data_IF_138551601494
#
_entry.id   IF_138551601494
#
_cell.length_a   1.000
_cell.length_b   1.000
_cell.length_c   1.000
_cell.angle_alpha   90.00
_cell.angle_beta   90.00
_cell.angle_gamma   90.00
#
_symmetry.space_group_name_H-M   'P 1'
#
loop_
_entity.id
_entity.type
_entity.pdbx_description
1 polymer ?
#
# COMPACT_ATOMS: atom_id res chain seq x y z
N UNK A 1 1.26 1.78 6.87
CA UNK A 1 0.12 2.10 7.13
C UNK A 1 -0.60 2.08 5.38
N UNK A 2 -1.59 1.06 5.93
CA UNK A 2 -2.12 0.70 4.55
C UNK A 2 -3.48 1.04 4.39
N UNK A 3 -3.84 2.29 3.24
CA UNK A 3 -4.96 2.77 3.28
C UNK A 3 -5.77 2.96 2.01
N UNK A 4 -6.72 2.95 1.68
CA UNK A 4 -7.83 3.18 0.60
C UNK A 4 -8.37 4.54 0.53
N UNK A 5 -8.34 5.18 -0.63
CA UNK A 5 -9.02 6.79 -0.56
C UNK A 5 -10.53 6.49 -0.26
N UNK A 6 -11.25 5.85 0.12
CA UNK A 6 -12.97 5.69 0.45
C UNK A 6 -12.73 3.87 0.18
N UNK A 7 -14.23 3.58 0.19
CA UNK A 7 -15.03 2.02 0.29
C UNK A 7 -15.02 1.51 -0.73
N UNK A 8 -13.86 -0.04 -0.80
CA UNK A 8 -14.49 -0.62 -2.16
C UNK A 8 -15.65 -1.52 -2.54
N UNK A 9 -16.81 -0.56 -2.29
CA UNK A 9 -18.25 -1.20 -2.42
C UNK A 9 -18.03 -2.25 -3.43
N UNK A 10 -17.91 -3.69 -3.54
CA UNK A 10 -17.70 -4.24 -4.46
C UNK A 10 -16.49 -4.50 -5.82
N UNK A 11 -15.59 -3.62 -5.17
CA UNK A 11 -14.40 -3.33 -6.57
C UNK A 11 -13.16 -4.26 -5.83
N UNK A 12 -13.06 -5.67 -5.87
CA UNK A 12 -11.72 -5.95 -5.61
C UNK A 12 -10.30 -5.61 -6.43
N UNK A 13 -10.23 -4.50 -5.29
CA UNK A 13 -8.73 -4.45 -5.53
C UNK A 13 -7.92 -4.43 -3.56
N UNK A 14 -6.77 -5.38 -3.59
CA UNK A 14 -6.38 -5.39 -2.52
C UNK A 14 -5.20 -5.31 -2.48
N UNK A 15 -4.70 -4.20 -1.99
CA UNK A 15 -2.97 -4.15 -2.05
C UNK A 15 -2.09 -4.60 -1.33
N UNK A 16 -2.18 -4.81 0.09
CA UNK A 16 -1.61 -5.60 0.99
C UNK A 16 -1.87 -7.17 1.54
N UNK A 17 -1.10 -8.02 1.64
CA UNK A 17 -1.45 -9.37 1.61
C UNK A 17 -0.33 -9.71 3.21
N UNK A 18 -0.43 -10.68 3.45
CA UNK A 18 0.48 -11.55 4.90
C UNK A 18 1.04 -12.55 3.71
N UNK A 19 2.45 -12.70 4.22
CA UNK A 19 3.09 -13.87 3.51
C UNK A 19 2.17 -15.36 3.71
N UNK A 20 1.15 -15.30 4.45
CA UNK A 20 0.43 -16.65 4.34
C UNK A 20 -0.92 -16.12 3.63
N UNK A 21 -0.97 -15.09 2.17
CA UNK A 21 -2.01 -14.85 1.78
C UNK A 21 -3.64 -14.32 2.25
N UNK A 22 -3.43 -13.83 3.30
CA UNK A 22 -4.40 -13.18 4.07
C UNK A 22 -4.32 -11.90 3.81
N UNK A 23 -5.96 -11.46 3.19
CA UNK A 23 -5.79 -10.01 3.39
C UNK A 23 -5.68 -9.01 4.57
N UNK A 24 -4.66 -8.01 3.85
CA UNK A 24 -4.61 -7.13 5.24
C UNK A 24 -5.76 -5.88 5.09
N UNK A 25 -6.49 -6.13 5.40
CA UNK A 25 -7.83 -4.77 5.09
C UNK A 25 -7.59 -3.10 5.19
N UNK A 26 -7.64 -2.60 4.30
CA UNK A 26 -7.20 -0.91 4.16
C UNK A 26 -8.02 0.05 5.19
N UNK A 27 -7.13 1.23 5.72
CA UNK A 27 -7.98 1.90 6.33
C UNK A 27 -8.77 2.93 5.67
N UNK A 28 -10.11 3.34 5.58
CA UNK A 28 -10.58 3.89 4.42
C UNK A 28 -11.26 4.91 4.51
N UNK A 29 -10.85 5.67 6.11
CA UNK A 29 -11.99 6.37 6.72
C UNK A 29 -10.44 7.27 6.99
N UNK A 30 -10.38 8.72 6.62
CA UNK A 30 -9.53 9.84 6.80
C UNK A 30 -9.40 10.20 8.04
N UNK A 31 -10.50 10.12 8.66
CA UNK A 31 -10.48 10.84 9.91
C UNK A 31 -10.09 9.86 10.82
N UNK A 32 -10.02 8.21 10.70
CA UNK A 32 -8.62 7.07 11.00
C UNK A 32 -8.13 6.98 10.92
N UNK A 33 -7.51 7.73 10.08
CA UNK A 33 -6.14 7.80 9.65
C UNK A 33 -5.50 8.83 10.45
N UNK A 34 -6.19 9.85 10.52
CA UNK A 34 -5.53 11.17 11.45
C UNK A 34 -5.48 10.35 13.03
N UNK A 35 -6.35 10.16 13.46
CA UNK A 35 -6.70 9.58 15.09
C UNK A 35 -5.50 8.92 15.00
N UNK A 36 -5.90 7.52 14.77
CA UNK A 36 -4.16 6.72 14.95
C UNK A 36 -3.14 7.34 14.51
N UNK A 37 -2.80 7.91 14.07
CA UNK A 37 -1.52 8.70 13.73
C UNK A 37 -1.25 10.02 14.41
N UNK A 38 -2.10 10.03 15.25
CA UNK A 38 -2.04 11.91 15.30
C UNK A 38 -2.63 12.47 16.76
N UNK A 39 -3.93 11.58 17.36
CA UNK A 39 -4.52 11.23 18.05
C UNK A 39 -3.81 10.24 19.67
N UNK A 40 -3.84 10.91 20.32
CA UNK A 40 -2.96 10.29 21.52
C UNK A 40 -4.34 9.58 21.98
N UNK A 41 -4.01 8.10 22.81
CA UNK A 41 -5.34 7.29 23.16
C UNK A 41 -5.42 7.96 25.11
N UNK A 42 -6.30 7.94 25.89
CA UNK A 42 -5.97 8.04 27.54
C UNK A 42 -5.27 7.05 27.81
N UNK A 43 -4.57 7.04 29.30
CA UNK A 43 -3.51 6.65 29.98
C UNK A 43 -4.24 5.00 30.12
N UNK A 44 -5.97 4.78 30.14
CA UNK A 44 -6.41 3.83 30.76
C UNK A 44 -6.76 2.86 29.16
N UNK A 45 -7.03 3.53 28.28
CA UNK A 45 -7.01 2.69 27.05
C UNK A 45 -5.81 2.03 26.73
N UNK A 46 -4.80 3.14 26.58
CA UNK A 46 -3.48 2.81 26.43
C UNK A 46 -3.29 1.10 27.27
N UNK A 47 -3.05 1.34 28.57
CA UNK A 47 -3.02 0.16 29.41
C UNK A 47 -4.07 -1.00 29.48
N UNK A 48 -5.18 -0.89 29.22
CA UNK A 48 -6.18 -1.59 28.93
C UNK A 48 -5.86 -2.27 27.33
N UNK A 49 -5.32 -1.85 26.30
CA UNK A 49 -5.01 -2.89 24.83
C UNK A 49 -3.36 -3.49 25.31
N UNK A 50 -2.44 -2.81 26.12
CA UNK A 50 -1.26 -3.15 26.95
C UNK A 50 -1.97 -4.37 27.52
N UNK A 51 -2.47 -4.60 28.25
CA UNK A 51 -3.07 -6.06 28.91
C UNK A 51 -3.85 -6.94 28.18
N UNK A 52 -4.06 -6.34 27.22
CA UNK A 52 -5.25 -7.47 25.88
C UNK A 52 -3.71 -8.23 24.82
N UNK A 53 -2.79 -7.45 24.82
CA UNK A 53 -1.64 -7.78 23.87
C UNK A 53 -0.96 -8.46 24.82
N UNK A 54 -0.68 -8.44 26.00
CA UNK A 54 0.37 -9.80 26.78
C UNK A 54 -0.84 -10.91 27.08
N UNK A 55 -2.12 -11.21 27.27
CA UNK A 55 -3.17 -11.79 27.21
C UNK A 55 -2.99 -12.54 25.50
N UNK A 56 -2.70 -11.95 24.92
CA UNK A 56 -2.39 -12.39 23.27
C UNK A 56 -1.48 -13.19 23.29
N UNK A 57 -0.12 -12.57 23.32
CA UNK A 57 0.94 -13.36 23.46
C UNK A 57 0.68 -14.30 24.40
N UNK A 58 0.66 -14.34 25.75
CA UNK A 58 0.60 -15.89 26.37
C UNK A 58 -0.48 -16.81 25.99
N UNK A 59 -1.69 -16.52 25.16
CA UNK A 59 -2.33 -17.51 23.99
C UNK A 59 -1.55 -17.61 22.71
N UNK A 60 -0.51 -17.15 22.26
CA UNK A 60 0.28 -17.45 21.57
C UNK A 60 1.67 -18.39 21.81
N UNK A 61 1.77 -17.98 23.05
CA UNK A 61 2.93 -19.28 23.60
C UNK A 61 2.31 -20.72 23.87
N UNK A 62 1.21 -20.83 24.75
CA UNK A 62 0.49 -21.82 24.82
C UNK A 62 0.17 -22.68 23.12
N UNK A 63 -0.18 -21.66 22.15
CA UNK A 63 -0.41 -22.27 20.81
C UNK A 63 0.53 -22.85 20.33
N UNK A 64 1.84 -22.37 20.40
CA UNK A 64 3.28 -22.82 20.06
C UNK A 64 3.82 -23.81 20.88
N UNK A 65 3.12 -24.52 22.01
CA UNK A 65 3.81 -25.27 22.93
C UNK A 65 3.07 -26.15 22.19
N UNK A 66 1.89 -26.43 22.23
CA UNK A 66 1.06 -27.75 21.69
C UNK A 66 1.43 -28.01 20.38
N UNK A 67 1.49 -26.96 19.36
CA UNK A 67 1.75 -27.44 18.15
C UNK A 67 3.00 -28.49 18.34
N UNK A 68 4.33 -27.45 19.02
CA UNK A 68 5.35 -28.35 19.01
C UNK A 68 5.10 -29.44 19.63
N UNK A 69 4.57 -30.27 20.29
CA UNK A 69 4.22 -31.22 20.80
C UNK A 69 3.81 -31.89 19.91
N UNK A 70 2.84 -31.22 18.92
CA UNK A 70 1.98 -32.28 18.02
C UNK A 70 3.02 -32.08 16.91
N UNK A 71 3.75 -31.40 16.43
CA UNK A 71 4.70 -32.05 15.05
C UNK A 71 5.34 -32.80 15.86
N UNK A 72 6.24 -33.04 16.66
CA UNK A 72 6.56 -34.90 16.76
C UNK A 72 6.08 -35.75 16.73
N UNK A 73 4.71 -35.88 16.33
CA UNK A 73 3.91 -37.39 16.33
C UNK A 73 3.32 -37.01 14.82
N UNK A 74 3.67 -35.99 14.08
CA UNK A 74 2.94 -36.04 12.75
C UNK A 74 4.08 -36.74 11.83
N UNK A 75 3.37 -37.58 10.61
CA UNK A 75 3.85 -37.77 10.02
C UNK A 75 4.89 -36.65 8.92
N UNK A 76 5.77 -37.01 7.88
CA UNK A 76 6.20 -35.45 7.30
C UNK A 76 5.61 -34.88 6.54
N UNK A 77 4.00 -35.75 5.56
CA UNK A 77 3.70 -34.51 5.02
C UNK A 77 3.15 -33.76 5.50
N UNK A 78 2.48 -33.67 7.08
CA UNK A 78 1.85 -33.15 7.59
C UNK A 78 2.51 -32.46 8.67
N UNK A 79 3.81 -32.65 9.17
CA UNK A 79 4.53 -31.52 9.48
C UNK A 79 5.02 -30.19 8.52
N UNK A 80 4.62 -30.79 7.25
CA UNK A 80 4.94 -29.57 5.98
C UNK A 80 3.91 -28.29 6.29
N UNK A 81 2.59 -28.75 6.27
CA UNK A 81 1.02 -28.23 6.93
C UNK A 81 1.53 -27.60 8.27
N UNK A 82 1.98 -27.49 9.43
CA UNK A 82 2.17 -27.51 10.73
C UNK A 82 3.16 -26.24 10.68
N UNK A 83 4.37 -26.34 10.08
CA UNK A 83 5.36 -25.37 9.93
C UNK A 83 5.10 -24.32 9.29
N UNK A 84 4.24 -24.19 8.35
CA UNK A 84 3.45 -22.84 7.30
C UNK A 84 1.90 -22.08 8.54
N UNK A 85 1.68 -23.16 9.88
CA UNK A 85 1.17 -22.49 10.95
C UNK A 85 1.44 -21.98 11.58
N UNK A 86 2.67 -22.54 12.02
CA UNK A 86 3.63 -21.95 12.92
C UNK A 86 4.72 -20.91 12.82
N UNK A 87 4.63 -20.70 11.43
CA UNK A 87 5.18 -19.38 10.78
C UNK A 87 3.93 -18.39 11.33
N UNK A 88 2.89 -18.90 10.49
CA UNK A 88 1.83 -17.82 10.55
C UNK A 88 1.60 -17.40 12.26
N UNK A 89 2.20 -18.70 13.16
CA UNK A 89 1.24 -17.93 14.57
C UNK A 89 2.71 -16.86 14.82
N UNK A 90 3.85 -16.97 14.46
CA UNK A 90 4.92 -16.52 14.51
C UNK A 90 5.00 -15.00 13.80
N UNK A 91 4.15 -14.86 12.79
CA UNK A 91 4.34 -13.62 12.26
C UNK A 91 3.18 -12.55 12.97
N UNK A 92 2.06 -13.19 13.86
CA UNK A 92 1.27 -12.29 14.66
C UNK A 92 2.06 -12.25 15.73
N UNK A 93 2.79 -13.28 16.40
CA UNK A 93 3.47 -12.49 17.80
C UNK A 93 4.25 -11.46 17.49
N UNK A 94 5.11 -11.13 15.93
CA UNK A 94 5.93 -10.30 15.98
C UNK A 94 5.25 -9.33 15.68
N UNK A 95 3.83 -8.82 15.15
CA UNK A 95 3.20 -7.70 14.80
C UNK A 95 2.82 -7.49 15.94
N UNK A 96 2.21 -8.35 16.93
CA UNK A 96 1.76 -7.88 18.67
C UNK A 96 3.31 -7.71 19.17
N UNK A 97 4.28 -7.50 19.14
CA UNK A 97 5.63 -6.98 19.90
C UNK A 97 5.73 -5.73 19.41
N UNK A 98 5.28 -5.78 17.63
CA UNK A 98 5.56 -4.34 16.92
C UNK A 98 4.19 -3.26 17.64
N UNK A 99 3.48 -3.82 17.94
CA UNK A 99 2.20 -2.63 18.13
C UNK A 99 2.06 -2.61 19.58
N UNK A 100 2.70 -3.01 20.39
CA UNK A 100 2.94 -3.07 22.13
C UNK A 100 3.85 -1.78 22.26
N UNK A 101 4.47 -1.87 21.45
CA UNK A 101 6.21 -0.49 21.38
C UNK A 101 5.41 0.94 21.05
N UNK A 102 4.42 0.80 20.39
CA UNK A 102 4.01 2.26 19.94
C UNK A 102 2.67 2.34 21.02
N UNK A 103 2.63 1.38 22.23
CA UNK A 103 0.91 2.11 22.87
C UNK A 103 1.46 2.88 23.77
N UNK A 104 2.56 3.12 24.75
CA UNK A 104 2.47 3.86 25.01
C UNK A 104 3.22 5.61 24.27
N UNK A 105 4.13 5.27 23.56
CA UNK A 105 4.88 6.08 22.58
C UNK A 105 3.66 7.28 21.61
N UNK A 106 3.83 8.72 22.72
CA UNK A 106 3.18 9.83 22.60
C UNK A 106 3.29 9.96 20.80
N UNK A 107 1.66 10.79 20.62
CA UNK A 107 1.91 10.77 19.38
C UNK A 107 2.56 12.32 18.78
N UNK A 108 2.78 12.17 17.71
CA UNK A 108 3.66 13.65 17.23
C UNK A 108 2.29 14.32 17.07
N UNK A 109 2.60 16.13 17.78
CA UNK A 109 1.41 16.92 17.43
C UNK A 109 1.47 17.53 15.72
N UNK A 110 0.30 17.42 15.13
CA UNK A 110 0.90 18.54 13.84
C UNK A 110 -0.32 19.65 13.88
N UNK A 111 0.17 20.27 13.12
CA UNK A 111 -0.99 21.62 12.69
C UNK A 111 -1.82 21.14 11.36
N UNK A 112 -2.69 20.02 11.97
CA UNK A 112 -3.87 19.69 10.91
C UNK A 112 -5.45 19.12 12.01
N UNK A 113 -6.29 20.02 11.69
CA UNK A 113 -7.93 19.30 12.32
C UNK A 113 -8.28 18.63 11.38
N UNK A 114 -8.65 17.24 12.30
CA UNK A 114 -9.11 16.39 11.70
C UNK A 114 -10.21 16.40 11.03
N UNK A 115 -9.66 15.87 9.90
CA UNK A 115 -10.33 15.88 8.15
C UNK A 115 -11.86 14.59 8.55
N UNK A 116 -12.14 15.33 7.46
CA UNK A 116 -13.96 14.67 7.52
C UNK A 116 -13.82 13.76 6.57
N UNK A 117 -14.41 12.38 6.83
CA UNK A 117 -14.78 11.49 5.35
C UNK A 117 -15.15 12.28 4.69
N UNK A 118 -15.25 11.25 3.08
CA UNK A 118 -16.11 11.99 2.31
C UNK A 118 -15.38 10.82 1.70
N UNK A 119 -16.19 11.54 -0.34
CA UNK A 119 -15.84 10.97 -1.85
C UNK A 119 -14.34 10.43 -1.68
N UNK A 120 -14.64 9.50 -2.82
CA UNK A 120 -13.37 8.95 -2.84
C UNK A 120 -12.52 10.35 -3.81
N UNK A 121 -12.68 11.39 -4.22
CA UNK A 121 -12.49 12.99 -4.77
C UNK A 121 -12.48 13.67 -3.81
N UNK A 122 -12.89 13.72 -2.53
CA UNK A 122 -12.00 14.42 -0.94
C UNK A 122 -11.54 13.81 -0.23
N UNK A 123 -11.35 12.80 -0.55
CA UNK A 123 -9.90 11.87 0.46
C UNK A 123 -8.65 11.75 -0.18
N UNK A 124 -8.63 10.93 -1.75
CA UNK A 124 -7.43 11.40 -1.74
C UNK A 124 -6.60 12.03 -1.41
N UNK A 125 -6.31 13.38 -1.77
CA UNK A 125 -5.71 14.16 -1.40
C UNK A 125 -5.08 14.48 0.05
N UNK A 126 -6.67 14.48 1.05
CA UNK A 126 -6.27 14.50 2.14
C UNK A 126 -5.49 13.26 2.61
N UNK A 127 -5.50 12.02 1.93
CA UNK A 127 -4.67 10.81 2.55
C UNK A 127 -3.48 11.07 1.84
N UNK A 128 -2.74 11.79 1.24
CA UNK A 128 -1.50 12.31 0.48
C UNK A 128 -1.14 12.57 1.80
N UNK A 129 -1.40 14.03 2.09
CA UNK A 129 -1.66 15.05 3.10
C UNK A 129 -0.98 14.59 4.39
N UNK A 130 -2.14 13.92 4.78
CA UNK A 130 -1.55 12.93 5.92
C UNK A 130 -0.28 11.51 6.07
N UNK A 131 -0.65 11.36 4.73
CA UNK A 131 0.86 10.49 4.69
C UNK A 131 2.42 11.57 4.43
N UNK A 132 2.09 12.36 3.62
CA UNK A 132 3.32 12.81 4.23
C UNK A 132 3.98 13.81 5.24
N UNK A 133 2.76 13.73 6.52
CA UNK A 133 3.14 14.20 7.63
C UNK A 133 3.59 12.95 8.23
N UNK A 134 2.83 11.56 8.31
CA UNK A 134 3.32 10.18 8.73
C UNK A 134 4.57 10.38 8.26
N UNK A 135 5.24 10.25 7.20
CA UNK A 135 6.43 10.40 6.67
C UNK A 135 7.44 11.41 7.43
N UNK A 136 6.80 12.85 7.34
CA UNK A 136 7.58 13.91 8.25
C UNK A 136 8.40 13.45 9.62
N UNK A 137 7.11 13.03 10.59
CA UNK A 137 6.77 12.54 12.00
C UNK A 137 7.56 11.60 12.35
N UNK A 138 8.18 10.66 11.20
CA UNK A 138 8.66 9.01 11.37
C UNK A 138 7.39 8.14 11.88
N UNK A 139 6.32 8.42 11.98
CA UNK A 139 4.54 7.76 12.57
C UNK A 139 5.07 6.36 11.46
N UNK A 140 5.81 6.35 10.57
CA UNK A 140 5.68 5.08 9.43
C UNK A 140 6.44 5.06 8.67
N UNK A 141 7.08 3.80 8.11
CA UNK A 141 8.36 3.69 7.10
C UNK A 141 8.05 3.26 6.03
N UNK A 142 6.21 3.01 5.68
CA UNK A 142 5.90 2.08 4.27
C UNK A 142 4.33 2.82 4.32
N UNK A 143 4.03 3.26 3.74
CA UNK A 143 2.16 3.93 2.88
C UNK A 143 2.35 3.19 1.70
N UNK A 144 0.89 2.72 1.60
CA UNK A 144 0.21 2.15 0.91
C UNK A 144 -1.07 2.81 0.47
N UNK A 145 -1.53 3.39 -0.79
CA UNK A 145 -2.75 4.14 -0.91
C UNK A 145 -3.19 3.59 -2.29
N UNK A 146 -4.97 2.94 -2.06
CA UNK A 146 -5.21 2.45 -2.89
C UNK A 146 -6.59 3.74 -3.47
N UNK A 147 -6.85 3.80 -4.82
CA UNK A 147 -7.65 4.65 -5.39
C UNK A 147 -8.82 3.28 -5.83
N UNK A 148 -10.33 3.13 -5.48
CA UNK A 148 -10.81 2.67 -5.51
C UNK A 148 -11.36 2.66 -6.12
N UNK A 149 -12.20 0.93 -7.02
CA UNK A 149 -13.18 1.08 -8.02
C UNK A 149 -14.19 1.67 -8.17
N UNK A 150 -14.54 2.19 -6.93
CA UNK A 150 -15.86 2.76 -6.57
C UNK A 150 -15.37 4.59 -5.85
N UNK A 151 -14.66 5.33 -7.17
CA UNK A 151 -14.21 6.54 -7.33
C UNK A 151 -16.16 7.12 -8.23
N UNK A 152 -16.61 8.23 -7.30
CA UNK A 152 -17.34 9.07 -7.49
C UNK A 152 -16.84 10.23 -8.53
N UNK A 153 -16.92 9.43 -9.75
CA UNK A 153 -16.65 10.68 -11.10
C UNK A 153 -17.26 11.60 -11.08
N UNK A 154 -18.54 12.20 -10.17
CA UNK A 154 -18.91 13.89 -10.05
C UNK A 154 -18.04 14.38 -9.45
N UNK A 155 -16.71 14.16 -8.57
CA UNK A 155 -15.80 15.01 -8.35
C UNK A 155 -14.76 15.87 -9.09
N UNK A 156 -15.08 14.87 -10.10
CA UNK A 156 -14.42 15.22 -11.58
C UNK A 156 -15.09 15.66 -13.15
N UNK A 157 -16.69 15.99 -12.21
CA UNK A 157 -17.15 16.62 -13.47
C UNK A 157 -17.60 15.90 -14.16
N UNK A 158 -18.06 13.97 -14.00
CA UNK A 158 -18.83 13.43 -14.59
C UNK A 158 -20.26 12.77 -14.27
N UNK A 159 -21.46 12.64 -15.04
CA UNK A 159 -22.50 12.72 -14.65
C UNK A 159 -23.29 11.63 -14.40
N UNK A 160 -22.69 11.00 -15.63
CA UNK A 160 -23.41 9.79 -16.42
C UNK A 160 -22.54 8.75 -16.49
N UNK A 161 -21.73 8.19 -16.04
CA UNK A 161 -21.02 6.76 -15.31
C UNK A 161 -20.25 6.76 -14.26
N UNK A 162 -19.95 5.43 -13.75
CA UNK A 162 -19.00 5.40 -12.52
C UNK A 162 -18.26 5.10 -13.34
N UNK A 163 -16.77 4.69 -12.39
CA UNK A 163 -15.67 4.38 -12.73
C UNK A 163 -14.87 3.77 -13.83
N UNK A 164 -15.76 2.31 -13.39
CA UNK A 164 -15.19 0.72 -14.16
C UNK A 164 -16.21 1.04 -15.58
N UNK A 165 -17.12 1.94 -15.59
CA UNK A 165 -17.97 2.15 -16.80
C UNK A 165 -16.69 3.08 -18.16
N UNK A 166 -16.14 3.99 -17.08
CA UNK A 166 -15.06 4.29 -18.22
C UNK A 166 -13.90 3.76 -18.54
N UNK A 167 -13.73 2.66 -17.63
CA UNK A 167 -12.49 1.80 -18.10
C UNK A 167 -12.71 0.94 -19.18
N UNK A 168 -14.17 0.32 -19.61
CA UNK A 168 -14.58 -0.11 -20.34
C UNK A 168 -15.28 1.06 -21.73
N UNK A 169 -13.85 1.76 -22.10
CA UNK A 169 -14.23 2.65 -22.91
C UNK A 169 -14.64 2.16 -24.51
N UNK A 170 -13.72 1.45 -24.70
CA UNK A 170 -14.57 0.53 -26.36
C UNK A 170 -13.92 1.64 -27.49
N UNK A 171 -12.95 1.83 -27.65
CA UNK A 171 -12.48 3.10 -28.45
C UNK A 171 -13.63 4.45 -28.01
N UNK A 172 -14.64 4.49 -27.89
CA UNK A 172 -15.36 5.42 -27.44
C UNK A 172 -15.33 6.63 -27.08
N UNK A 173 -15.36 7.62 -28.27
CA UNK A 173 -13.89 9.22 -28.09
C UNK A 173 -14.88 9.51 -26.03
N UNK A 174 -16.05 9.59 -26.15
CA UNK A 174 -16.81 10.30 -24.92
C UNK A 174 -16.25 9.76 -23.50
N UNK A 175 -16.47 8.40 -23.96
CA UNK A 175 -15.31 7.59 -22.26
C UNK A 175 -14.03 7.48 -22.27
N UNK A 176 -13.31 7.52 -23.44
CA UNK A 176 -11.62 8.22 -23.22
C UNK A 176 -11.87 9.18 -22.85
N UNK A 177 -12.54 10.27 -23.39
CA UNK A 177 -12.27 11.75 -22.38
C UNK A 177 -12.96 11.42 -20.70
N UNK A 178 -13.66 11.08 -20.37
CA UNK A 178 -14.31 10.75 -19.22
C UNK A 178 -12.95 10.18 -17.91
N UNK A 179 -12.47 8.87 -18.81
CA UNK A 179 -11.32 8.42 -17.99
C UNK A 179 -9.91 9.18 -18.05
N UNK A 180 -9.97 9.89 -19.35
CA UNK A 180 -8.56 11.52 -18.74
C UNK A 180 -8.55 11.92 -17.94
N UNK A 181 -9.94 12.28 -17.34
CA UNK A 181 -10.72 13.60 -16.51
C UNK A 181 -10.05 12.70 -15.28
N UNK A 182 -10.66 11.11 -15.05
CA UNK A 182 -9.98 10.42 -13.58
C UNK A 182 -8.81 10.30 -13.39
N UNK A 183 -8.44 9.60 -14.24
CA UNK A 183 -6.58 9.66 -14.49
C UNK A 183 -5.62 10.99 -14.38
N UNK A 184 -6.27 11.84 -14.36
CA UNK A 184 -5.92 13.17 -14.61
C UNK A 184 -5.88 14.00 -13.23
N UNK A 185 -7.13 13.55 -12.62
CA UNK A 185 -7.05 13.87 -11.06
C UNK A 185 -6.03 13.14 -10.41
N UNK A 186 -6.50 12.30 -10.62
CA UNK A 186 -5.21 11.08 -9.75
C UNK A 186 -4.10 11.80 -9.97
N UNK A 187 -3.42 11.91 -10.92
CA UNK A 187 -2.35 12.20 -11.65
C UNK A 187 -1.89 13.73 -10.72
N UNK A 188 -3.01 14.49 -10.85
CA UNK A 188 -2.98 15.79 -10.35
C UNK A 188 -2.71 15.89 -8.43
N UNK A 189 -3.50 14.83 -7.98
CA UNK A 189 -3.27 14.81 -6.62
C UNK A 189 -1.62 13.71 -6.45
N UNK A 190 -0.90 12.96 -7.07
CA UNK A 190 0.32 12.66 -6.76
C UNK A 190 0.92 13.52 -7.14
N UNK A 191 1.09 14.47 -8.00
CA UNK A 191 2.06 15.61 -8.66
C UNK A 191 2.18 16.11 -7.21
N UNK A 192 0.22 16.87 -6.98
CA UNK A 192 1.43 17.23 -5.38
C UNK A 192 1.39 16.45 -4.06
N UNK A 193 1.53 15.64 -3.96
CA UNK A 193 1.81 14.77 -3.21
C UNK A 193 3.78 14.42 -3.34
N UNK A 194 3.64 14.95 -4.83
CA UNK A 194 5.67 14.72 -4.56
C UNK A 194 6.20 15.64 -4.42
N UNK A 195 5.44 17.04 -4.84
CA UNK A 195 5.66 18.72 -4.88
C UNK A 195 5.85 18.67 -3.16
N UNK A 196 4.92 18.51 -2.33
CA UNK A 196 4.71 18.72 -0.88
C UNK A 196 5.88 17.81 -0.44
N UNK A 197 6.15 16.14 -0.53
CA UNK A 197 7.31 15.39 -0.42
C UNK A 197 9.38 16.81 -0.65
N UNK A 198 9.09 17.16 -1.48
CA UNK A 198 10.34 18.08 -1.86
C UNK A 198 10.58 19.12 -1.37
N UNK A 199 9.21 20.26 -0.76
CA UNK A 199 9.15 21.15 -0.03
C UNK A 199 9.49 20.72 1.31
N UNK A 200 9.28 19.69 1.78
CA UNK A 200 9.87 19.11 2.67
C UNK A 200 10.98 19.00 3.39
N UNK A 201 11.73 18.51 2.27
CA UNK A 201 13.22 18.05 2.27
C UNK A 201 12.82 16.08 1.74
N UNK A 202 11.94 15.58 1.71
CA UNK A 202 11.81 14.07 1.91
C UNK A 202 11.96 13.43 0.93
N UNK A 203 11.32 13.82 -0.22
CA UNK A 203 11.57 13.52 -1.70
C UNK A 203 12.69 12.30 -1.86
N UNK A 204 13.98 12.84 -1.73
CA UNK A 204 14.78 12.01 -2.10
C UNK A 204 15.05 10.98 -0.79
N UNK A 205 15.02 11.03 0.15
CA UNK A 205 14.86 9.53 1.66
C UNK A 205 13.03 8.95 0.53
N UNK A 206 12.28 9.59 0.22
CA UNK A 206 11.47 8.32 0.09
C UNK A 206 11.12 7.74 -1.53
N UNK A 207 11.04 6.60 -1.62
CA UNK A 207 10.70 5.99 -3.02
C UNK A 207 9.03 6.03 -3.07
N UNK A 208 8.35 6.96 -4.03
CA UNK A 208 7.46 6.74 -4.66
C UNK A 208 7.33 5.98 -5.82
N UNK A 209 6.08 4.64 -5.89
CA UNK A 209 5.80 3.95 -6.87
C UNK A 209 4.09 4.15 -6.83
N UNK A 210 3.97 4.59 -8.33
CA UNK A 210 2.70 4.81 -8.59
C UNK A 210 2.29 4.19 -9.89
N UNK A 211 0.86 3.52 -9.88
CA UNK A 211 0.72 2.93 -11.44
C UNK A 211 -0.13 2.04 -11.38
N UNK A 212 -0.71 1.60 -11.98
CA UNK A 212 -1.72 0.16 -12.75
C UNK A 212 -1.44 -1.57 -13.02
N UNK A 213 -1.85 -2.37 -12.12
CA UNK A 213 -1.76 -3.21 -12.63
C UNK A 213 -2.22 -3.70 -14.02
N UNK A 214 -3.06 -2.84 -15.17
CA UNK A 214 -3.13 -2.87 -16.45
C UNK A 214 -2.55 -2.20 -17.20
N UNK A 215 -2.35 -1.91 -18.59
CA UNK A 215 -1.17 -1.20 -19.07
C UNK A 215 -2.74 -0.90 -20.08
N UNK A 216 -4.18 -1.13 -20.01
CA UNK A 216 -5.43 -0.82 -20.97
C UNK A 216 -6.40 -1.27 -20.34
N UNK A 217 -7.13 -0.08 -19.33
CA UNK A 217 -8.38 -0.94 -18.92
C UNK A 217 -9.52 -1.74 -19.72
N UNK A 218 -9.44 -1.07 -20.96
CA UNK A 218 -10.54 -1.68 -22.21
C UNK A 218 -9.91 -2.70 -22.59
N UNK A 219 -9.10 -2.79 -22.40
CA UNK A 219 -8.54 -4.19 -23.31
C UNK A 219 -8.02 -4.97 -22.27
N UNK A 220 -8.19 -5.14 -21.11
CA UNK A 220 -7.56 -5.60 -20.01
C UNK A 220 -6.22 -6.45 -19.76
N UNK A 221 -5.66 -5.49 -20.31
CA UNK A 221 -4.10 -5.87 -20.78
C UNK A 221 -3.23 -5.44 -19.81
N UNK A 222 -2.07 -6.54 -19.50
CA UNK A 222 -1.55 -6.99 -18.55
C UNK A 222 0.31 -6.40 -19.04
N UNK A 223 0.22 -5.95 -20.12
CA UNK A 223 1.39 -5.78 -21.06
C UNK A 223 1.51 -3.93 -20.82
N UNK A 224 2.98 -3.65 -21.37
CA UNK A 224 3.55 -2.28 -21.16
C UNK A 224 2.12 -1.39 -20.11
N UNK A 225 2.50 -1.52 -18.87
CA UNK A 225 2.56 -1.13 -17.98
C UNK A 225 2.48 0.19 -17.28
N UNK A 226 1.81 1.68 -17.00
CA UNK A 226 2.00 2.54 -16.90
C UNK A 226 2.48 2.72 -15.27
N UNK A 227 3.96 2.88 -15.09
CA UNK A 227 4.67 2.93 -13.82
C UNK A 227 5.48 4.05 -14.04
N UNK A 228 5.52 4.83 -12.38
CA UNK A 228 6.31 6.01 -12.35
C UNK A 228 6.79 5.78 -11.28
N UNK A 229 8.12 6.22 -10.72
CA UNK A 229 8.92 5.79 -9.76
C UNK A 229 9.51 7.34 -9.29
N UNK A 230 9.27 7.88 -8.43
CA UNK A 230 10.00 9.17 -8.08
C UNK A 230 10.63 9.35 -6.75
N UNK A 231 11.89 9.94 -6.30
CA UNK A 231 12.07 10.49 -5.37
C UNK A 231 13.20 9.13 -5.19
N UNK A 232 13.79 9.02 -3.54
CA UNK A 232 14.42 8.11 -3.20
C UNK A 232 15.66 7.58 -3.74
N UNK A 233 16.32 9.25 -3.82
CA UNK A 233 17.89 9.42 -4.75
C UNK A 233 18.11 8.15 -5.82
N UNK A 234 17.05 7.43 -6.65
CA UNK A 234 17.09 7.27 -7.82
C UNK A 234 18.04 8.03 -9.36
N UNK A 235 18.34 7.22 -10.27
CA UNK A 235 19.15 7.86 -11.42
C UNK A 235 18.08 7.93 -12.37
N UNK A 236 16.85 8.84 -11.92
CA UNK A 236 15.43 9.16 -12.92
C UNK A 236 16.07 9.48 -14.28
N UNK A 237 14.76 8.76 -14.90
CA UNK A 237 15.04 9.52 -16.49
C UNK A 237 13.23 10.22 -16.59
N UNK A 238 13.12 11.15 -17.21
CA UNK A 238 12.00 11.39 -17.58
C UNK A 238 11.17 10.76 -18.22
N UNK A 239 11.33 9.81 -19.17
CA UNK A 239 10.51 8.84 -19.72
C UNK A 239 11.26 7.48 -20.31
N UNK A 240 10.62 6.50 -19.95
CA UNK A 240 11.54 5.16 -20.50
C UNK A 240 10.52 4.08 -21.02
N UNK A 241 10.53 3.97 -22.53
CA UNK A 241 10.08 2.83 -23.34
C UNK A 241 11.11 1.49 -22.76
N UNK A 242 10.14 0.00 -22.09
CA UNK A 242 10.82 -0.94 -22.22
C UNK A 242 10.50 -1.23 -23.83
N UNK A 243 11.62 -2.58 -24.19
CA UNK A 243 11.43 -3.22 -25.55
C UNK A 243 9.76 -4.40 -25.44
N UNK A 244 9.13 -3.88 -26.96
CA UNK A 244 8.24 -4.40 -26.86
C UNK A 244 8.17 -6.00 -27.20
N UNK A 245 9.21 -6.16 -27.75
CA UNK A 245 9.99 -7.84 -28.37
C UNK A 245 9.96 -8.66 -27.13
N UNK A 246 8.81 -9.71 -27.34
CA UNK A 246 8.64 -10.85 -26.21
C UNK A 246 9.76 -11.40 -25.69
N UNK A 247 11.10 -11.70 -26.55
CA UNK A 247 12.19 -12.14 -25.93
C UNK A 247 13.16 -11.32 -25.07
N UNK A 248 12.90 -9.86 -25.31
CA UNK A 248 13.75 -8.77 -24.90
C UNK A 248 12.20 -7.87 -23.43
N UNK A 249 11.33 -8.36 -23.29
CA UNK A 249 10.40 -7.81 -22.40
C UNK A 249 11.35 -7.66 -21.16
N UNK A 250 11.16 -6.83 -20.85
CA UNK A 250 11.71 -6.93 -18.57
C UNK A 250 10.33 -7.11 -18.18
N UNK A 251 10.12 -7.87 -17.05
CA UNK A 251 9.28 -8.15 -15.98
C UNK A 251 9.30 -7.01 -15.46
N UNK A 252 7.77 -6.46 -14.90
CA UNK A 252 7.90 -5.39 -13.97
C UNK A 252 8.19 -5.35 -12.14
N UNK A 253 8.21 -6.84 -12.47
CA UNK A 253 9.22 -7.26 -10.75
C UNK A 253 10.61 -7.13 -11.38
N UNK A 254 11.32 -6.63 -11.69
CA UNK A 254 12.30 -6.18 -12.28
C UNK A 254 12.64 -4.74 -10.92
N UNK A 255 11.72 -4.10 -11.48
CA UNK A 255 11.49 -2.96 -11.07
C UNK A 255 11.21 -2.63 -9.38
N UNK A 256 10.53 -3.31 -9.04
CA UNK A 256 10.23 -3.87 -7.78
C UNK A 256 11.56 -4.57 -6.85
N UNK A 257 12.25 -5.30 -7.61
CA UNK A 257 13.68 -5.87 -7.36
C UNK A 257 14.53 -4.65 -6.81
N UNK A 258 14.08 -3.62 -8.02
CA UNK A 258 15.39 -2.38 -7.71
C UNK A 258 14.59 -1.47 -6.63
N UNK A 259 13.24 -1.32 -6.36
CA UNK A 259 12.84 -0.93 -5.18
C UNK A 259 13.08 -1.08 -3.64
N UNK A 260 13.17 -2.63 -3.71
CA UNK A 260 13.18 -3.06 -2.63
C UNK A 260 14.72 -2.71 -2.13
N UNK A 261 15.46 -3.32 -3.52
CA UNK A 261 17.27 -2.97 -2.55
C UNK A 261 17.92 -2.41 -2.46
N UNK A 262 16.88 -0.99 -3.12
CA UNK A 262 17.57 0.47 -3.03
C UNK A 262 16.91 0.70 -1.72
N UNK A 263 15.97 -0.14 -1.13
CA UNK A 263 14.81 0.39 0.38
C UNK A 263 16.16 -0.38 1.19
N UNK A 264 16.72 -1.15 0.93
CA UNK A 264 17.67 -2.18 1.49
C UNK A 264 17.22 -3.58 2.12
N UNK A 265 16.67 -4.19 1.44
CA UNK A 265 16.22 -5.29 1.66
C UNK A 265 17.09 -6.16 0.68
N UNK A 266 17.86 -7.01 1.41
CA UNK A 266 18.96 -8.05 1.04
C UNK A 266 17.69 -9.18 0.44
N UNK A 267 17.39 -9.33 -0.36
CA UNK A 267 17.21 -10.32 -1.44
C UNK A 267 17.64 -10.26 -3.05
N UNK A 268 17.73 -11.44 -3.53
CA UNK A 268 18.16 -11.20 -4.83
C UNK A 268 17.40 -11.58 -6.01
N UNK A 269 16.09 -11.77 -5.32
CA UNK A 269 15.00 -12.23 -6.51
C UNK A 269 13.87 -11.38 -5.93
N UNK A 270 12.90 -11.04 -6.67
CA UNK A 270 11.32 -10.77 -6.23
C UNK A 270 10.28 -11.16 -7.39
N UNK A 271 9.63 -11.94 -7.22
CA UNK A 271 8.32 -12.64 -8.39
C UNK A 271 9.19 -13.44 -9.44
N UNK A 272 8.94 -13.31 -10.65
CA UNK A 272 9.89 -13.50 -11.92
C UNK A 272 11.01 -12.78 -12.28
N UNK A 273 11.65 -11.54 -11.52
CA UNK A 273 12.75 -10.73 -11.36
C UNK A 273 13.87 -11.74 -12.06
N UNK A 274 14.22 -10.58 -13.20
CA UNK A 274 15.94 -11.85 -13.81
C UNK A 274 17.10 -10.85 -13.40
N UNK A 275 16.78 -9.71 -13.25
CA UNK A 275 17.85 -8.85 -11.89
C UNK A 275 16.92 -7.24 -11.49
N UNK A 276 18.22 -6.27 -11.18
CA UNK A 276 17.66 -5.18 -11.53
C UNK A 276 17.18 -4.17 -12.73
N UNK A 277 16.47 -3.26 -12.75
CA UNK A 277 16.05 -2.10 -13.62
C UNK A 277 16.84 -1.23 -13.32
N UNK A 278 17.51 -1.24 -14.46
CA UNK A 278 18.66 0.03 -14.83
C UNK A 278 18.55 0.57 -16.24
N UNK A 279 18.38 2.37 -15.70
CA UNK A 279 18.19 3.28 -16.47
C UNK A 279 19.63 4.02 -17.32
N UNK A 280 19.35 4.12 -18.52
CA UNK A 280 20.64 4.59 -19.31
C UNK A 280 20.07 5.91 -19.72
N UNK A 281 21.07 6.77 -19.25
CA UNK A 281 20.48 8.14 -19.27
C UNK A 281 20.84 9.16 -20.69
#
# INVERSE_FOLDING_TARGET
LNTSAGSNRGGACELSWTRSGVLVPSIQEVSRVFKLLFVDESSDAADARSARYERQGSILDAVHEQAKAMNQRLSQRDRQKMEQYLTSVREVEIALQQEESWVHRPRPKVDLKEPKDGTVTQQLPILFDLIVLALETDSTRVATVEVPGGFDTKGVGLDAKGYHAFSHHGKEPALMDGMRKIEKYQLDCLARFVEKLDERGLLNSTQVVFGSGMGDGSAHTNANLPVLLAGGSHKHVTHAVLPPEKEKRLPLCNLYLTVAQQFGVETERFGHSKGTLTWEA
#
